data_IF_547697318173
#
_entry.id   IF_547697318173
#
_cell.length_a   1.000
_cell.length_b   1.000
_cell.length_c   1.000
_cell.angle_alpha   90.00
_cell.angle_beta   90.00
_cell.angle_gamma   90.00
#
_symmetry.space_group_name_H-M   'P 1'
#
loop_
_entity.id
_entity.type
_entity.pdbx_description
1 polymer ?
#
# COMPACT_ATOMS: atom_id res chain seq x y z
N UNK A 1 17.87 15.79 10.34
CA UNK A 1 17.25 15.90 11.37
C UNK A 1 16.76 15.36 11.37
N UNK A 2 16.99 15.05 10.89
CA UNK A 2 15.99 15.07 11.16
C UNK A 2 15.23 14.88 12.05
N UNK A 3 15.17 15.42 12.45
CA UNK A 3 14.36 15.34 13.64
C UNK A 3 13.79 14.26 13.82
N UNK A 4 13.52 13.57 15.08
CA UNK A 4 12.53 12.48 15.16
C UNK A 4 11.49 11.97 14.42
N UNK A 5 11.51 11.27 13.55
CA UNK A 5 10.79 11.68 12.45
C UNK A 5 9.27 10.14 13.10
N UNK A 6 8.55 10.55 12.79
CA UNK A 6 7.15 9.50 13.37
C UNK A 6 7.57 8.29 12.28
N UNK A 7 8.15 8.10 11.57
CA UNK A 7 8.71 6.89 10.87
C UNK A 7 10.08 6.67 10.97
N UNK A 8 10.91 6.81 12.50
CA UNK A 8 12.20 6.33 12.43
C UNK A 8 12.03 5.14 12.97
N UNK A 9 11.20 4.81 12.95
CA UNK A 9 11.15 2.84 13.65
C UNK A 9 10.68 1.95 12.45
N UNK A 10 11.60 1.78 12.00
CA UNK A 10 12.24 0.90 10.58
C UNK A 10 11.69 1.80 9.70
N UNK A 11 10.96 2.82 9.73
CA UNK A 11 10.56 3.52 8.23
C UNK A 11 11.34 4.60 7.90
N UNK A 12 11.59 4.84 6.53
CA UNK A 12 12.13 6.25 6.30
C UNK A 12 11.11 7.77 6.20
N UNK A 13 12.00 8.39 6.42
CA UNK A 13 11.18 10.04 6.49
C UNK A 13 10.49 9.87 5.11
N UNK A 14 9.55 10.18 4.93
CA UNK A 14 8.33 10.56 3.08
C UNK A 14 9.61 11.65 2.34
N UNK A 15 9.64 12.36 3.58
CA UNK A 15 10.36 13.43 2.85
C UNK A 15 11.99 13.14 2.19
N UNK A 16 12.32 11.63 2.40
CA UNK A 16 13.32 11.47 1.73
C UNK A 16 12.91 10.84 0.42
N UNK A 17 11.27 10.59 0.05
CA UNK A 17 11.41 9.67 -1.40
C UNK A 17 10.87 10.87 -1.92
N UNK A 18 10.56 10.04 -3.18
CA UNK A 18 10.95 10.87 -4.73
C UNK A 18 9.12 11.65 -4.52
N UNK A 19 8.53 11.50 -3.45
CA UNK A 19 6.93 11.88 -3.55
C UNK A 19 6.06 10.69 -4.68
N UNK A 20 6.29 10.21 -4.77
CA UNK A 20 5.64 8.74 -5.35
C UNK A 20 4.74 7.99 -5.11
N UNK A 21 3.81 8.36 -4.96
CA UNK A 21 2.23 7.57 -4.61
C UNK A 21 1.70 6.49 -5.12
N UNK A 22 1.17 5.65 -4.55
CA UNK A 22 0.82 4.50 -5.78
C UNK A 22 -0.85 4.30 -5.66
N UNK A 23 -1.50 3.90 -6.65
CA UNK A 23 -2.49 3.39 -6.16
C UNK A 23 -2.78 2.13 -6.95
N UNK A 24 -3.16 1.07 -5.70
CA UNK A 24 -3.09 -0.32 -5.93
C UNK A 24 -4.51 -0.56 -6.73
N UNK A 25 -4.44 -1.14 -7.91
CA UNK A 25 -5.75 -1.71 -8.02
C UNK A 25 -5.74 -3.19 -8.47
N UNK A 26 -5.88 -4.19 -7.04
CA UNK A 26 -6.13 -5.62 -7.49
C UNK A 26 -7.38 -6.22 -8.31
N UNK A 27 -7.36 -7.72 -8.85
CA UNK A 27 -7.92 -8.13 -9.53
C UNK A 27 -7.91 -9.61 -8.88
N UNK A 28 -8.76 -10.01 -8.70
CA UNK A 28 -8.99 -11.60 -8.29
C UNK A 28 -9.56 -12.64 -9.69
N UNK A 29 -7.93 -12.90 -9.40
CA UNK A 29 -8.25 -13.98 -10.38
C UNK A 29 -8.86 -15.47 -10.19
N UNK A 30 -9.56 -15.45 -8.90
CA UNK A 30 -9.98 -17.17 -8.83
C UNK A 30 -11.54 -16.86 -8.04
N UNK A 31 -11.94 -17.73 -7.74
CA UNK A 31 -13.71 -17.39 -7.07
C UNK A 31 -13.21 -16.98 -5.40
N UNK A 32 -14.11 -16.26 -5.72
CA UNK A 32 -14.54 -15.25 -4.06
C UNK A 32 -14.16 -16.38 -2.72
N UNK A 33 -14.65 -17.94 -3.12
CA UNK A 33 -14.10 -18.62 -1.66
C UNK A 33 -12.76 -18.96 -1.84
N UNK A 34 -12.08 -19.11 -3.22
CA UNK A 34 -10.90 -19.26 -2.60
C UNK A 34 -10.07 -18.23 -2.81
N UNK A 35 -10.45 -16.66 -2.71
CA UNK A 35 -9.87 -15.66 -2.15
C UNK A 35 -9.98 -15.80 -0.67
N UNK A 36 -11.26 -15.76 -0.11
CA UNK A 36 -11.59 -15.76 1.24
C UNK A 36 -10.77 -16.68 1.92
N UNK A 37 -10.09 -18.20 1.14
CA UNK A 37 -9.43 -18.78 2.20
C UNK A 37 -7.32 -18.22 2.46
N UNK A 38 -7.21 -17.03 1.73
CA UNK A 38 -6.18 -16.23 2.51
C UNK A 38 -6.51 -14.62 3.04
N UNK A 39 -7.97 -14.52 2.98
CA UNK A 39 -8.19 -12.87 3.50
C UNK A 39 -7.52 -12.62 4.72
N UNK A 40 -7.33 -13.55 6.18
CA UNK A 40 -6.81 -13.37 7.17
C UNK A 40 -5.59 -13.03 7.39
N UNK A 41 -4.60 -14.11 6.28
CA UNK A 41 -3.22 -13.84 6.16
C UNK A 41 -2.78 -12.45 5.13
N UNK A 42 -3.72 -12.42 4.16
CA UNK A 42 -3.79 -10.85 3.85
C UNK A 42 -4.17 -9.96 4.84
N UNK A 43 -4.77 -9.49 5.32
CA UNK A 43 -5.14 -8.76 6.06
C UNK A 43 -3.67 -8.57 7.53
N UNK A 44 -3.17 -9.28 7.53
CA UNK A 44 -2.32 -9.56 8.76
C UNK A 44 -1.07 -9.31 7.92
N UNK A 45 -0.61 -8.97 6.33
CA UNK A 45 -0.03 -8.31 5.86
C UNK A 45 -0.46 -6.93 5.17
N UNK A 46 -1.45 -6.49 5.29
CA UNK A 46 -1.70 -5.22 5.33
C UNK A 46 -1.18 -4.33 6.62
N UNK A 47 -1.84 -5.25 8.03
CA UNK A 47 -1.37 -4.47 9.29
C UNK A 47 0.00 -3.87 9.40
N UNK A 48 1.14 -4.78 8.68
CA UNK A 48 2.15 -4.73 8.71
C UNK A 48 2.57 -3.46 8.11
N UNK A 49 2.11 -3.38 6.70
CA UNK A 49 2.36 -1.93 6.15
C UNK A 49 1.57 -0.70 6.42
N UNK A 50 0.65 -1.14 7.55
CA UNK A 50 -0.10 -0.07 7.77
C UNK A 50 0.71 0.90 8.62
N UNK A 51 1.11 -0.39 9.70
CA UNK A 51 2.38 0.62 10.97
C UNK A 51 3.57 0.52 10.67
N UNK A 52 3.89 0.35 9.22
CA UNK A 52 5.41 1.09 8.91
C UNK A 52 4.91 2.44 8.27
N UNK A 53 3.75 3.12 8.00
CA UNK A 53 3.18 3.89 7.18
C UNK A 53 3.38 3.98 6.30
N UNK A 54 3.68 2.58 5.50
CA UNK A 54 3.60 2.72 3.93
C UNK A 54 2.47 2.64 3.13
N UNK A 55 1.18 2.05 4.12
CA UNK A 55 -0.35 1.74 3.48
C UNK A 55 -1.44 2.77 3.94
N UNK A 56 -2.06 3.95 3.05
CA UNK A 56 -2.83 4.85 4.06
C UNK A 56 -4.39 4.25 4.09
N UNK A 57 -5.07 3.79 3.20
CA UNK A 57 -6.41 3.16 2.54
C UNK A 57 -6.11 1.98 1.86
N UNK A 58 -7.05 1.42 2.54
CA UNK A 58 -7.49 0.09 1.32
C UNK A 58 -8.96 -0.38 1.84
N UNK A 59 -9.36 -1.17 0.45
CA UNK A 59 -10.82 -1.72 0.83
C UNK A 59 -11.23 -2.57 -0.40
N UNK A 60 -12.09 -3.40 -0.11
CA UNK A 60 -12.59 -4.19 -1.63
C UNK A 60 -13.15 -3.45 -2.28
N UNK A 61 -13.44 -3.41 -3.37
CA UNK A 61 -14.08 -3.22 -4.54
C UNK A 61 -15.47 -3.37 -4.43
N UNK A 62 -16.42 -2.40 -4.92
CA UNK A 62 -17.89 -2.61 -4.92
C UNK A 62 -17.92 -2.46 -6.26
N UNK A 63 -18.87 -4.03 -6.91
CA UNK A 63 -18.68 -5.06 -6.61
C UNK A 63 -17.61 -5.77 -6.12
N UNK A 64 -17.50 -6.60 -5.44
CA UNK A 64 -16.44 -7.23 -4.89
C UNK A 64 -15.55 -7.94 -5.62
N UNK A 65 -14.49 -7.38 -6.95
CA UNK A 65 -14.05 -8.37 -8.14
C UNK A 65 -12.56 -7.71 -7.73
N UNK A 66 -12.13 -7.05 -6.33
CA UNK A 66 -10.77 -7.22 -6.43
C UNK A 66 -10.81 -6.29 -5.18
N UNK A 67 -9.77 -5.31 -4.89
CA UNK A 67 -9.28 -4.17 -3.91
C UNK A 67 -8.45 -3.31 -4.40
N UNK A 68 -8.41 -1.81 -3.68
CA UNK A 68 -7.88 -0.90 -3.53
C UNK A 68 -6.87 -1.01 -2.67
N UNK A 69 -5.82 -0.32 -3.39
CA UNK A 69 -4.61 0.01 -1.74
C UNK A 69 -4.51 1.80 -2.27
N UNK A 70 -4.15 2.59 -1.38
CA UNK A 70 -3.15 3.59 -1.66
C UNK A 70 -1.80 3.29 -1.20
N UNK A 71 -1.00 3.48 -1.24
CA UNK A 71 0.59 3.51 -1.21
C UNK A 71 1.33 4.81 -0.77
N UNK A 72 1.98 5.01 0.37
CA UNK A 72 2.26 6.28 0.59
C UNK A 72 3.38 6.45 -0.80
N UNK A 73 4.12 7.02 -0.39
CA UNK A 73 5.57 7.36 -0.71
C UNK A 73 6.38 6.53 -0.44
N UNK A 74 7.04 6.43 -1.67
CA UNK A 74 8.45 4.89 -1.49
C UNK A 74 8.96 4.82 -3.11
N UNK A 75 10.50 4.26 -3.42
CA UNK A 75 11.15 3.89 -4.30
C UNK A 75 10.18 2.78 -4.59
N UNK A 76 10.24 2.47 -6.42
CA UNK A 76 9.33 1.75 -6.33
C UNK A 76 9.95 -0.06 -6.14
N UNK A 77 11.10 -0.28 -6.08
CA UNK A 77 11.83 -1.45 -5.61
C UNK A 77 11.18 -1.65 -4.06
N UNK A 78 10.79 -0.76 -3.13
CA UNK A 78 10.07 -0.91 -1.88
C UNK A 78 8.80 -1.70 -2.08
N UNK A 79 7.87 -0.72 -3.28
CA UNK A 79 6.88 -1.11 -3.30
C UNK A 79 6.65 -2.42 -4.09
N UNK A 80 7.45 -2.83 -5.62
CA UNK A 80 7.38 -4.40 -5.83
C UNK A 80 7.91 -5.58 -4.73
N UNK A 81 9.15 -4.79 -3.39
CA UNK A 81 8.89 -6.34 -2.66
C UNK A 81 7.75 -6.17 -2.01
N UNK A 82 6.91 -5.05 -1.30
CA UNK A 82 6.05 -5.73 -0.50
C UNK A 82 5.15 -6.00 -1.23
N UNK A 83 4.68 -6.04 -2.24
CA UNK A 83 3.72 -6.83 -3.28
C UNK A 83 3.81 -7.74 -3.18
N UNK A 84 5.29 -8.67 -3.01
CA UNK A 84 5.04 -10.04 -3.27
C UNK A 84 5.54 -10.78 -1.90
N UNK A 85 5.25 -9.68 -1.08
CA UNK A 85 4.63 -10.40 0.03
C UNK A 85 3.19 -10.77 0.35
N UNK A 86 2.61 -10.12 -0.40
CA UNK A 86 1.00 -10.06 -0.45
C UNK A 86 0.69 -12.03 -0.51
N UNK A 87 -0.09 -12.14 0.62
CA UNK A 87 -0.51 -13.80 0.23
C UNK A 87 -1.46 -13.89 -0.98
N UNK A 88 -2.09 -12.99 -1.04
CA UNK A 88 -3.13 -12.97 -2.43
C UNK A 88 -2.29 -13.18 -4.02
N UNK A 89 -0.82 -12.62 -3.34
CA UNK A 89 0.12 -12.64 -5.04
C UNK A 89 0.49 -13.73 -4.85
N UNK A 90 1.57 -14.25 -3.75
CA UNK A 90 1.75 -15.26 -3.63
C UNK A 90 0.96 -16.52 -3.82
N UNK A 91 -0.40 -16.87 -3.25
CA UNK A 91 -1.37 -17.66 -4.00
C UNK A 91 -1.82 -17.76 -5.15
N UNK A 92 -1.63 -17.02 -5.57
CA UNK A 92 -2.06 -16.33 -7.08
C UNK A 92 -3.54 -16.34 -7.26
N UNK A 93 -4.44 -15.66 -6.25
CA UNK A 93 -5.48 -15.30 -6.34
C UNK A 93 -5.91 -14.04 -6.58
N UNK A 94 -4.52 -13.25 -6.78
CA UNK A 94 -5.01 -11.57 -7.41
C UNK A 94 -4.04 -11.22 -7.30
N UNK A 95 -3.85 -10.03 -8.81
CA UNK A 95 -3.11 -9.25 -9.24
C UNK A 95 -3.09 -7.83 -9.35
N UNK A 96 -2.13 -7.27 -9.76
CA UNK A 96 -1.97 -5.84 -9.14
C UNK A 96 -1.75 -5.12 -10.61
N UNK A 97 -2.69 -3.99 -10.33
CA UNK A 97 -2.29 -3.17 -11.29
C UNK A 97 -1.85 -1.79 -10.69
N UNK A 98 -0.74 -1.12 -11.04
CA UNK A 98 0.06 -0.13 -10.22
C UNK A 98 0.09 1.09 -11.10
N UNK A 99 -0.77 1.98 -10.26
CA UNK A 99 -0.82 3.42 -11.12
C UNK A 99 0.29 4.10 -10.00
N UNK A 100 1.37 5.05 -10.72
CA UNK A 100 2.17 5.64 -10.06
C UNK A 100 2.01 7.28 -10.27
N UNK A 101 1.89 7.72 -8.66
CA UNK A 101 1.57 9.57 -9.67
C UNK A 101 1.89 10.05 -8.24
N UNK A 102 2.39 11.51 -8.62
CA UNK A 102 3.13 12.36 -7.51
C UNK A 102 2.20 12.93 -6.39
N UNK A 103 2.24 13.36 -5.22
CA UNK A 103 1.56 13.74 -4.73
C UNK A 103 2.15 15.60 -4.42
N UNK A 104 0.84 15.72 -5.70
CA UNK A 104 1.15 17.56 -5.75
C UNK A 104 0.27 18.26 -4.58
N UNK A 105 -0.91 17.85 -3.98
CA UNK A 105 -1.70 17.99 -3.08
C UNK A 105 -2.18 16.70 -2.37
N UNK A 106 -2.70 17.33 -1.54
CA UNK A 106 -3.22 16.99 -0.20
C UNK A 106 -4.18 17.78 1.05
N UNK A 107 -5.04 16.79 1.35
CA UNK A 107 -5.80 18.17 2.43
C UNK A 107 -4.90 18.14 3.55
N UNK A 108 -5.13 18.87 4.33
CA UNK A 108 -4.40 19.13 5.21
C UNK A 108 -4.27 18.64 6.52
N UNK A 109 -4.92 17.28 7.27
CA UNK A 109 -5.45 16.17 7.90
C UNK A 109 -3.96 15.41 7.51
N UNK A 110 -3.90 15.35 6.14
CA UNK A 110 -2.63 14.17 5.89
C UNK A 110 -1.41 14.56 5.98
N UNK A 111 -1.30 15.70 5.93
CA UNK A 111 0.40 16.87 6.42
C UNK A 111 1.38 16.02 6.61
N UNK A 112 0.98 15.05 8.33
CA UNK A 112 1.88 14.31 8.94
C UNK A 112 1.86 13.17 8.27
N UNK A 113 1.33 13.01 7.27
CA UNK A 113 1.47 11.36 6.56
C UNK A 113 1.77 11.49 5.26
N UNK A 114 1.45 11.94 4.53
CA UNK A 114 1.76 12.20 2.79
C UNK A 114 2.88 13.56 2.93
N UNK A 115 3.97 13.17 2.31
CA UNK A 115 4.92 14.26 2.03
C UNK A 115 4.52 14.53 0.56
N UNK A 116 4.46 15.83 0.20
CA UNK A 116 4.36 16.42 -1.32
C UNK A 116 5.94 16.45 -2.09
N UNK A 117 5.34 16.37 -2.97
CA UNK A 117 5.97 16.63 -4.27
C UNK A 117 6.55 17.86 -4.29
#
# INVERSE_FOLDING_TARGET
MAAASPFENGARPRTMNSGRMYLLLSRYTKPLAEVDRHVIAHRAFLDRYYASGDLIVSGPMEPREGGVIIANTMPRERLDAMLAEDPFVRERVSEYQVIEFHAARRHAALAEVVALQ
#
